data_IF_623262382346
#
_entry.id   IF_623262382346
#
_cell.length_a   1.000
_cell.length_b   1.000
_cell.length_c   1.000
_cell.angle_alpha   90.00
_cell.angle_beta   90.00
_cell.angle_gamma   90.00
#
_symmetry.space_group_name_H-M   'P 1'
#
loop_
_entity.id
_entity.type
_entity.pdbx_description
1 polymer ?
#
# COMPACT_ATOMS: atom_id res chain seq x y z
N UNK A 1 13.10 63.96 62.09
CA UNK A 1 13.12 62.80 62.48
C UNK A 1 12.62 61.85 61.64
N UNK A 2 13.34 60.76 61.79
CA UNK A 2 13.29 59.25 61.82
C UNK A 2 12.93 58.67 60.18
N UNK A 3 13.88 58.11 59.79
CA UNK A 3 13.90 56.77 58.85
C UNK A 3 13.49 56.14 57.43
N UNK A 4 14.19 56.57 56.28
CA UNK A 4 14.60 55.04 55.35
C UNK A 4 13.56 54.30 55.34
N UNK A 5 12.32 53.97 53.91
CA UNK A 5 12.89 53.24 53.43
C UNK A 5 12.96 51.50 53.45
N UNK A 6 11.95 50.69 52.28
CA UNK A 6 11.72 49.21 51.78
C UNK A 6 10.43 48.84 51.98
N UNK A 7 9.53 48.12 51.32
CA UNK A 7 9.36 46.73 50.77
C UNK A 7 8.17 46.02 51.19
N UNK A 8 7.17 46.34 49.83
CA UNK A 8 6.14 44.75 49.25
C UNK A 8 5.29 44.22 49.96
N UNK A 9 4.28 43.83 48.93
CA UNK A 9 3.22 42.83 49.15
C UNK A 9 1.98 43.52 49.42
N UNK A 10 0.82 43.33 48.45
CA UNK A 10 -0.56 43.11 48.48
C UNK A 10 -1.26 43.41 47.08
N UNK A 11 -1.43 42.49 45.92
CA UNK A 11 -2.74 41.68 45.58
C UNK A 11 -3.70 42.00 45.89
N UNK A 12 -4.65 41.92 44.81
CA UNK A 12 -5.62 41.26 44.56
C UNK A 12 -6.58 42.27 43.08
N UNK A 13 -6.29 41.50 41.90
CA UNK A 13 -7.51 40.50 40.69
C UNK A 13 -8.36 41.46 40.30
N UNK A 14 -7.51 42.51 39.14
CA UNK A 14 -8.90 42.25 38.15
C UNK A 14 -8.68 41.71 37.13
N UNK A 15 -9.56 40.59 36.84
CA UNK A 15 -9.74 39.30 36.09
C UNK A 15 -10.46 40.30 34.86
N UNK A 16 -9.68 40.31 33.74
CA UNK A 16 -9.84 40.64 32.21
C UNK A 16 -10.34 39.56 31.79
N UNK A 17 -11.84 39.33 31.89
CA UNK A 17 -12.28 38.13 31.05
C UNK A 17 -12.20 38.48 29.11
N UNK A 18 -11.18 37.92 28.66
CA UNK A 18 -11.09 37.93 27.89
C UNK A 18 -11.79 36.37 27.36
N UNK A 19 -12.93 36.59 26.94
CA UNK A 19 -13.89 35.51 26.74
C UNK A 19 -12.98 35.30 25.37
N UNK A 20 -12.95 34.11 25.44
CA UNK A 20 -12.58 32.96 24.26
C UNK A 20 -12.66 33.55 23.05
N UNK A 21 -11.73 33.98 22.21
CA UNK A 21 -11.89 34.06 20.35
C UNK A 21 -11.69 32.56 19.98
N UNK A 22 -13.18 31.89 19.77
CA UNK A 22 -13.10 30.78 19.57
C UNK A 22 -11.90 30.83 18.27
N UNK A 23 -11.66 30.44 17.85
CA UNK A 23 -10.53 30.01 16.74
C UNK A 23 -11.39 29.48 15.60
N UNK A 24 -12.54 29.50 15.70
CA UNK A 24 -12.57 28.92 13.86
C UNK A 24 -12.11 29.05 12.83
N UNK A 25 -11.38 28.33 12.92
CA UNK A 25 -10.81 27.75 12.24
C UNK A 25 -12.08 27.04 11.28
N UNK A 26 -12.79 28.22 10.23
CA UNK A 26 -14.12 27.90 9.73
C UNK A 26 -13.19 26.77 8.58
N UNK A 27 -13.35 25.45 8.71
CA UNK A 27 -12.98 24.02 7.83
C UNK A 27 -12.96 24.87 6.62
N UNK A 28 -11.93 25.37 5.69
CA UNK A 28 -11.80 25.64 4.30
C UNK A 28 -12.69 24.85 3.75
N UNK A 29 -13.55 25.11 3.09
CA UNK A 29 -14.29 24.34 2.20
C UNK A 29 -13.46 23.67 1.46
N UNK A 30 -13.46 22.04 1.75
CA UNK A 30 -12.60 21.66 0.38
C UNK A 30 -12.78 21.70 -0.64
N UNK A 31 -12.25 22.43 -1.22
CA UNK A 31 -12.14 23.15 -2.59
C UNK A 31 -12.46 21.66 -3.45
N UNK A 32 -13.47 21.44 -3.57
CA UNK A 32 -13.37 19.72 -4.50
C UNK A 32 -12.80 20.61 -5.87
N UNK A 33 -11.10 19.95 -6.09
CA UNK A 33 -10.39 20.03 -6.66
C UNK A 33 -10.93 19.55 -7.86
N UNK A 34 -11.03 20.12 -9.05
CA UNK A 34 -11.61 19.77 -10.21
C UNK A 34 -11.18 18.11 -10.28
N UNK A 35 -12.17 17.21 -10.29
CA UNK A 35 -12.44 16.10 -10.73
C UNK A 35 -11.34 15.20 -11.92
N UNK A 36 -10.37 14.32 -11.12
CA UNK A 36 -9.27 13.96 -12.12
C UNK A 36 -10.57 13.48 -13.15
N UNK A 37 -9.63 13.34 -14.53
CA UNK A 37 -10.69 12.81 -15.64
C UNK A 37 -10.72 11.36 -15.29
N UNK A 38 -12.15 10.57 -15.45
CA UNK A 38 -12.16 9.35 -15.24
C UNK A 38 -11.04 8.74 -16.03
N UNK A 39 -9.95 7.97 -15.00
CA UNK A 39 -9.17 6.96 -15.17
C UNK A 39 -9.72 5.98 -16.60
N UNK A 40 -8.50 5.91 -17.57
CA UNK A 40 -8.62 4.97 -18.44
C UNK A 40 -8.86 3.60 -17.41
N UNK A 41 -9.33 2.56 -17.79
CA UNK A 41 -9.74 1.08 -16.75
C UNK A 41 -9.27 0.10 -18.00
N UNK A 42 -8.64 -0.75 -17.56
CA UNK A 42 -8.39 -2.05 -18.46
C UNK A 42 -9.07 -3.42 -17.90
N UNK A 43 -9.52 -4.23 -18.79
CA UNK A 43 -9.77 -6.01 -18.36
C UNK A 43 -8.90 -6.53 -18.46
N UNK A 44 -8.60 -7.95 -17.96
CA UNK A 44 -7.28 -9.00 -17.74
C UNK A 44 -8.41 -9.95 -17.49
N UNK A 45 -8.01 -11.27 -18.55
CA UNK A 45 -8.13 -12.75 -17.96
C UNK A 45 -7.26 -13.26 -17.67
N UNK A 46 -7.32 -14.29 -16.75
CA UNK A 46 -6.23 -15.10 -16.08
C UNK A 46 -6.58 -16.18 -16.51
N UNK A 47 -6.43 -17.35 -17.24
CA UNK A 47 -7.27 -18.36 -17.70
C UNK A 47 -6.55 -19.78 -16.82
N UNK A 48 -6.92 -21.21 -16.37
CA UNK A 48 -6.52 -21.95 -16.51
C UNK A 48 -5.51 -22.31 -14.81
N UNK A 49 -6.08 -21.10 -13.76
CA UNK A 49 -5.46 -20.95 -12.62
C UNK A 49 -5.70 -22.31 -11.44
N UNK A 50 -4.71 -23.11 -11.28
CA UNK A 50 -4.42 -24.00 -10.58
C UNK A 50 -3.81 -23.90 -9.33
N UNK A 51 -4.34 -24.24 -8.13
CA UNK A 51 -3.57 -24.13 -6.86
C UNK A 51 -2.78 -25.19 -6.58
N UNK A 52 -1.66 -24.78 -5.81
CA UNK A 52 -1.07 -25.95 -5.55
C UNK A 52 -1.71 -27.49 -5.02
N UNK A 53 -1.01 -28.60 -4.96
CA UNK A 53 -1.52 -29.91 -4.50
C UNK A 53 -1.96 -29.78 -2.49
N UNK A 54 -2.94 -30.12 -1.97
CA UNK A 54 -3.37 -29.26 -1.21
C UNK A 54 -3.21 -28.00 -0.79
N UNK A 55 -3.72 -27.15 -1.56
CA UNK A 55 -4.13 -25.69 -1.32
C UNK A 55 -5.36 -25.56 -1.75
N UNK A 56 -5.91 -24.78 -1.58
CA UNK A 56 -7.07 -23.91 -2.22
C UNK A 56 -7.24 -22.00 -2.15
N UNK A 57 -7.96 -21.43 -3.40
CA UNK A 57 -7.49 -20.23 -3.27
C UNK A 57 -8.39 -19.63 -2.32
N UNK A 58 -7.76 -18.52 -1.94
CA UNK A 58 -8.39 -17.64 -0.94
C UNK A 58 -8.55 -16.34 -1.28
N UNK A 59 -7.73 -15.65 -1.95
CA UNK A 59 -8.26 -14.19 -2.42
C UNK A 59 -7.56 -13.60 -3.51
N UNK A 60 -7.64 -13.10 -4.28
CA UNK A 60 -6.91 -12.47 -5.15
C UNK A 60 -6.82 -10.51 -4.82
N UNK A 61 -5.31 -10.07 -5.01
CA UNK A 61 -5.67 -9.15 -5.49
C UNK A 61 -4.71 -8.20 -6.07
N UNK A 62 -5.63 -7.02 -6.31
CA UNK A 62 -4.59 -6.47 -7.68
C UNK A 62 -4.54 -5.09 -7.46
N UNK A 63 -3.16 -4.76 -7.01
CA UNK A 63 -2.36 -3.53 -7.16
C UNK A 63 -1.49 -2.74 -7.91
N UNK A 64 -2.52 -1.93 -8.66
CA UNK A 64 -1.76 -0.76 -9.43
C UNK A 64 -0.88 -0.14 -8.62
N UNK A 65 0.78 -0.21 -8.80
CA UNK A 65 2.13 0.22 -7.83
C UNK A 65 2.48 1.58 -8.78
N UNK A 66 2.03 2.39 -9.61
CA UNK A 66 1.99 3.04 -10.50
C UNK A 66 1.41 5.07 -9.54
N UNK A 67 0.26 4.39 -9.20
CA UNK A 67 -0.98 5.06 -8.50
C UNK A 67 -0.89 5.13 -7.33
N UNK A 68 -1.54 5.89 -6.23
CA UNK A 68 -1.67 5.91 -4.99
C UNK A 68 -3.46 6.61 -4.88
N UNK A 69 -4.47 6.10 -4.37
CA UNK A 69 -5.86 6.91 -3.97
C UNK A 69 -5.43 7.72 -2.79
N UNK A 70 -5.29 8.98 -2.88
CA UNK A 70 -4.94 10.08 -1.93
C UNK A 70 -5.88 11.46 -2.35
N UNK A 71 -6.66 11.81 -0.95
CA UNK A 71 -7.38 12.86 -1.66
C UNK A 71 -8.59 12.68 -2.60
N UNK A 72 -8.93 11.85 -2.71
CA UNK A 72 -10.00 11.26 -3.46
C UNK A 72 -9.45 11.15 -5.19
N UNK A 73 -7.73 11.59 -5.46
CA UNK A 73 -7.84 10.84 -6.77
C UNK A 73 -6.43 10.00 -7.32
N UNK A 74 -5.94 9.93 -8.29
CA UNK A 74 -5.07 9.01 -8.31
C UNK A 74 -3.73 9.81 -8.44
N UNK A 75 -2.81 9.98 -7.32
CA UNK A 75 -1.51 10.75 -7.53
C UNK A 75 -0.48 9.62 -7.27
N UNK A 76 0.32 10.13 -8.54
CA UNK A 76 1.56 8.96 -9.37
C UNK A 76 2.42 8.45 -7.96
N UNK A 77 2.76 7.66 -8.29
CA UNK A 77 3.71 6.63 -7.17
C UNK A 77 4.95 6.69 -7.96
N UNK A 78 6.32 6.92 -7.81
CA UNK A 78 7.04 7.14 -9.27
C UNK A 78 8.22 5.98 -8.75
N UNK A 79 8.34 5.77 -7.45
CA UNK A 79 9.01 4.52 -6.41
C UNK A 79 8.27 3.79 -6.33
N UNK A 80 6.66 3.86 -6.47
CA UNK A 80 5.65 2.54 -6.55
C UNK A 80 6.02 1.98 -5.12
N UNK A 81 6.24 2.91 -3.80
CA UNK A 81 6.17 1.78 -2.84
C UNK A 81 5.10 1.94 -2.02
N UNK A 82 3.64 2.83 -2.27
CA UNK A 82 2.86 2.75 -1.94
C UNK A 82 2.38 4.77 -0.99
N UNK A 83 3.76 4.86 -0.89
CA UNK A 83 3.12 6.43 -0.84
C UNK A 83 3.61 7.16 -1.96
N UNK A 84 2.19 8.27 -2.00
CA UNK A 84 2.86 9.24 -3.87
C UNK A 84 3.95 10.03 -3.64
N UNK A 85 4.14 10.69 -4.75
CA UNK A 85 5.40 11.52 -5.36
C UNK A 85 4.89 13.02 -4.11
N UNK A 86 3.65 13.10 -3.91
CA UNK A 86 3.10 14.39 -3.24
C UNK A 86 3.40 14.26 -1.73
N UNK A 87 3.27 12.83 -1.15
CA UNK A 87 3.54 12.86 0.27
C UNK A 87 4.92 12.57 0.47
N UNK A 88 5.85 11.90 -0.61
CA UNK A 88 7.17 11.68 -0.35
C UNK A 88 7.88 13.10 -0.60
N UNK A 89 7.73 14.46 -1.35
CA UNK A 89 7.97 16.01 -1.52
C UNK A 89 7.61 16.53 -0.15
N UNK A 90 6.29 16.17 0.67
CA UNK A 90 6.15 16.69 1.52
C UNK A 90 7.33 16.66 3.07
N UNK A 91 7.23 14.87 2.99
CA UNK A 91 8.67 14.49 4.07
C UNK A 91 9.39 14.59 3.68
N UNK A 92 9.92 14.70 2.25
CA UNK A 92 11.48 15.39 2.05
C UNK A 92 12.49 15.54 2.76
N UNK A 93 12.08 16.32 4.00
CA UNK A 93 13.02 17.53 4.83
C UNK A 93 13.26 16.27 5.86
N UNK A 94 11.94 16.35 6.29
CA UNK A 94 11.60 15.34 7.64
C UNK A 94 12.28 14.04 7.35
N UNK A 95 12.29 13.08 6.61
CA UNK A 95 12.23 11.68 6.64
C UNK A 95 13.53 11.46 5.31
N UNK A 96 13.68 12.56 4.35
CA UNK A 96 14.70 12.18 3.50
C UNK A 96 13.71 11.30 2.12
N UNK A 97 12.53 11.26 2.38
CA UNK A 97 11.88 10.11 1.13
C UNK A 97 12.12 10.86 -0.01
N UNK A 98 12.90 10.10 -1.28
CA UNK A 98 12.87 10.08 -2.46
C UNK A 98 11.90 9.67 -2.94
N UNK A 99 11.17 10.69 -4.40
CA UNK A 99 9.89 10.14 -5.50
C UNK A 99 10.67 8.81 -6.02
N UNK A 100 12.18 8.81 -6.00
CA UNK A 100 12.17 7.34 -7.33
C UNK A 100 12.71 5.98 -6.55
N UNK A 101 12.66 6.54 -4.92
CA UNK A 101 13.26 5.38 -4.35
C UNK A 101 11.97 4.76 -3.05
N UNK A 102 12.15 3.58 -3.44
CA UNK A 102 10.93 2.61 -2.32
C UNK A 102 11.64 2.83 -0.95
N UNK A 103 13.07 3.06 -0.62
CA UNK A 103 13.75 2.75 0.07
C UNK A 103 14.18 4.64 0.86
N UNK A 104 14.59 4.42 2.27
CA UNK A 104 15.26 5.79 2.66
C UNK A 104 16.28 5.65 2.52
N UNK A 105 16.99 6.98 2.81
CA UNK A 105 18.27 6.92 2.58
C UNK A 105 19.26 6.06 3.36
N UNK A 106 18.12 5.33 4.02
CA UNK A 106 18.95 4.09 5.43
C UNK A 106 18.67 3.15 4.43
N UNK A 107 19.56 2.12 4.02
CA UNK A 107 19.30 0.99 3.19
C UNK A 107 18.51 -0.39 3.88
N UNK A 108 17.66 -0.89 3.00
CA UNK A 108 17.03 -2.02 3.74
C UNK A 108 15.23 -1.22 4.40
N UNK A 109 14.98 -0.06 4.97
CA UNK A 109 14.05 0.28 5.03
C UNK A 109 13.45 0.83 4.35
N UNK A 110 11.89 0.81 4.27
CA UNK A 110 11.09 1.12 3.60
C UNK A 110 10.32 2.76 3.79
N UNK A 111 10.39 3.84 3.00
CA UNK A 111 9.81 4.90 3.51
C UNK A 111 8.03 4.34 3.90
N UNK A 112 7.72 3.86 3.75
CA UNK A 112 5.81 3.55 4.05
C UNK A 112 6.07 2.90 5.35
N UNK A 113 6.87 2.41 6.10
CA UNK A 113 7.27 1.77 7.43
C UNK A 113 7.44 3.15 7.75
N UNK A 114 8.53 3.73 7.73
CA UNK A 114 8.85 4.98 8.15
C UNK A 114 7.80 5.77 8.21
N UNK A 115 6.81 6.31 7.19
CA UNK A 115 5.30 7.35 7.06
C UNK A 115 4.69 6.64 8.41
N UNK A 116 4.08 5.52 8.68
CA UNK A 116 3.16 4.91 9.53
C UNK A 116 3.96 4.79 10.76
N UNK A 117 5.04 4.65 10.89
CA UNK A 117 5.50 4.80 12.29
C UNK A 117 6.21 5.92 12.97
N UNK A 118 5.91 6.86 11.94
CA UNK A 118 5.91 8.42 12.51
C UNK A 118 8.02 8.21 12.70
N UNK A 119 8.69 7.50 12.09
CA UNK A 119 10.03 7.66 12.67
C UNK A 119 10.70 8.74 11.44
N UNK A 120 11.20 10.05 12.06
CA UNK A 120 11.75 10.95 11.47
C UNK A 120 13.82 10.74 11.19
N UNK A 121 14.44 11.09 10.08
CA UNK A 121 15.60 10.73 9.71
C UNK A 121 16.65 11.26 11.08
N UNK A 122 16.07 11.94 12.01
CA UNK A 122 16.77 12.24 13.06
C UNK A 122 17.08 10.92 13.63
N UNK A 123 15.97 9.99 13.78
CA UNK A 123 15.61 8.63 14.54
C UNK A 123 16.09 7.54 14.07
N UNK A 124 16.59 7.82 12.78
CA UNK A 124 16.87 6.07 11.89
C UNK A 124 18.54 5.30 12.88
N UNK A 125 18.98 6.21 13.27
CA UNK A 125 19.97 5.60 13.89
C UNK A 125 19.44 4.09 15.58
N UNK A 126 18.36 4.14 15.71
CA UNK A 126 17.26 3.47 16.20
C UNK A 126 16.91 1.93 15.16
N UNK A 127 17.23 2.02 14.31
CA UNK A 127 16.82 1.23 13.05
C UNK A 127 18.12 0.15 12.32
N UNK A 128 18.76 0.00 13.48
CA UNK A 128 20.27 -0.78 12.79
C UNK A 128 19.76 -2.68 12.60
N UNK A 129 19.59 -2.91 11.60
CA UNK A 129 19.59 -4.38 11.25
C UNK A 129 20.96 -4.71 11.14
N UNK A 130 21.37 -6.51 10.63
CA UNK A 130 22.43 -6.82 10.01
C UNK A 130 22.24 -6.99 8.56
N UNK A 131 23.35 -6.71 8.01
CA UNK A 131 23.24 -6.42 6.23
C UNK A 131 22.38 -7.76 5.91
N UNK A 132 22.75 -9.07 6.45
CA UNK A 132 21.71 -9.87 6.04
C UNK A 132 20.02 -9.78 5.65
N UNK A 133 19.72 -9.05 7.05
CA UNK A 133 18.23 -8.79 7.15
C UNK A 133 17.76 -7.75 6.53
N UNK A 134 18.68 -6.69 6.16
CA UNK A 134 18.53 -5.93 5.45
C UNK A 134 18.29 -5.66 4.28
N UNK A 135 19.35 -6.87 3.29
CA UNK A 135 18.99 -7.36 2.01
C UNK A 135 18.32 -8.17 1.79
N UNK A 136 17.23 -9.31 2.59
CA UNK A 136 16.85 -10.65 2.76
C UNK A 136 15.45 -9.89 1.84
N UNK A 137 15.16 -10.30 0.37
CA UNK A 137 14.03 -10.72 -0.09
C UNK A 137 13.14 -12.15 -0.28
N UNK A 138 13.29 -12.79 0.89
CA UNK A 138 13.27 -13.94 1.25
C UNK A 138 11.41 -13.69 1.83
N UNK A 139 10.01 -14.10 0.97
CA UNK A 139 9.15 -14.11 1.44
C UNK A 139 8.18 -12.70 1.01
N UNK A 140 8.58 -11.82 2.00
CA UNK A 140 7.34 -10.81 1.88
C UNK A 140 7.79 -9.57 0.89
N UNK A 141 9.11 -9.47 0.31
CA UNK A 141 9.80 -8.46 -0.23
C UNK A 141 10.05 -9.37 -1.90
N UNK A 142 10.07 -8.07 -2.94
CA UNK A 142 9.26 -8.09 -4.46
C UNK A 142 10.65 -7.38 -4.78
N UNK A 143 11.12 -7.75 -5.32
CA UNK A 143 12.37 -6.99 -6.35
C UNK A 143 12.12 -7.02 -7.65
N UNK A 144 12.16 -6.01 -8.16
CA UNK A 144 12.04 -5.95 -10.14
C UNK A 144 12.73 -5.24 -10.45
N UNK A 145 13.35 -5.66 -11.60
CA UNK A 145 14.15 -4.43 -12.56
C UNK A 145 13.45 -3.29 -13.17
N UNK A 146 13.13 -2.23 -13.56
CA UNK A 146 12.57 -0.94 -13.66
C UNK A 146 13.21 -0.33 -15.42
N UNK A 147 13.38 -1.21 -16.27
CA UNK A 147 13.83 -1.08 -17.24
C UNK A 147 13.84 0.46 -18.09
N UNK A 148 12.23 1.08 -17.61
CA UNK A 148 12.43 2.18 -18.21
C UNK A 148 12.68 3.37 -17.31
N UNK A 149 13.62 2.83 -16.36
CA UNK A 149 14.21 4.46 -15.92
C UNK A 149 15.41 4.28 -15.99
N UNK A 150 16.19 5.46 -16.19
CA UNK A 150 17.64 5.33 -16.72
C UNK A 150 18.80 4.92 -16.14
N UNK A 151 19.77 3.74 -16.67
CA UNK A 151 20.83 3.34 -16.10
C UNK A 151 21.33 4.28 -15.49
N UNK A 152 21.61 3.21 -14.15
CA UNK A 152 22.16 3.94 -12.42
C UNK A 152 21.23 3.88 -11.37
N UNK A 153 20.11 3.20 -11.85
CA UNK A 153 19.01 3.50 -10.32
C UNK A 153 19.00 1.88 -10.09
N UNK A 154 19.13 1.35 -8.76
CA UNK A 154 18.58 0.17 -8.24
C UNK A 154 17.41 -0.56 -8.42
N UNK A 155 17.33 -1.90 -8.66
CA UNK A 155 16.43 -2.58 -8.80
C UNK A 155 15.64 -2.15 -7.52
N UNK A 156 14.23 -2.08 -7.76
CA UNK A 156 12.90 -1.36 -7.13
C UNK A 156 12.45 -2.26 -5.93
N UNK A 157 12.50 -2.16 -4.80
CA UNK A 157 12.12 -3.08 -4.06
C UNK A 157 10.68 -2.48 -3.34
N UNK A 158 9.37 -3.42 -3.40
CA UNK A 158 8.20 -3.56 -2.87
C UNK A 158 8.58 -4.63 -1.87
N UNK A 159 7.32 -4.10 -1.11
CA UNK A 159 7.14 -4.83 0.05
C UNK A 159 7.62 -5.19 1.43
N UNK A 160 7.94 -5.89 2.12
CA UNK A 160 8.59 -5.56 3.45
C UNK A 160 9.69 -6.57 3.54
N UNK A 161 11.18 -5.96 3.83
CA UNK A 161 12.07 -7.08 4.05
C UNK A 161 12.32 -7.13 5.63
N UNK A 162 13.19 -8.40 5.93
CA UNK A 162 12.75 -9.27 6.99
C UNK A 162 13.51 -8.19 8.47
N UNK A 163 14.37 -7.19 8.05
CA UNK A 163 14.49 -6.30 8.61
C UNK A 163 13.18 -5.39 9.54
N UNK A 164 12.19 -4.89 8.48
CA UNK A 164 11.52 -4.11 8.71
C UNK A 164 9.98 -5.06 9.57
N UNK A 165 9.87 -6.18 8.98
CA UNK A 165 9.10 -7.30 9.16
C UNK A 165 9.63 -7.67 11.01
N UNK A 166 10.73 -7.51 11.80
CA UNK A 166 11.35 -7.50 12.98
C UNK A 166 11.23 -6.69 13.32
N UNK A 167 11.29 -5.51 12.95
CA UNK A 167 11.13 -3.90 13.80
C UNK A 167 9.45 -4.16 14.22
N UNK A 168 8.81 -4.61 13.35
CA UNK A 168 7.11 -4.94 13.40
C UNK A 168 6.69 -6.00 14.63
N UNK A 169 7.50 -6.72 15.03
CA UNK A 169 7.72 -7.85 15.69
C UNK A 169 6.74 -8.60 14.69
N UNK A 170 7.05 -8.96 13.64
CA UNK A 170 6.36 -9.93 13.13
C UNK A 170 7.67 -10.95 12.83
N UNK A 171 7.23 -12.46 12.24
CA UNK A 171 7.78 -13.17 11.45
C UNK A 171 8.33 -13.48 10.18
N UNK A 172 9.26 -13.18 9.71
CA UNK A 172 10.22 -13.01 8.18
C UNK A 172 9.81 -14.06 7.24
N UNK A 173 9.43 -15.21 8.04
CA UNK A 173 8.93 -16.73 7.25
C UNK A 173 7.77 -16.53 6.67
N UNK A 174 6.75 -15.86 7.56
CA UNK A 174 5.40 -15.97 7.19
C UNK A 174 5.33 -14.48 5.87
N UNK A 175 3.91 -14.57 5.30
CA UNK A 175 3.81 -13.74 4.26
C UNK A 175 2.47 -13.00 4.86
N UNK A 176 1.82 -13.81 5.40
CA UNK A 176 0.34 -13.17 6.39
C UNK A 176 0.48 -13.64 7.32
N UNK A 177 1.39 -12.49 8.53
CA UNK A 177 1.87 -13.17 9.75
C UNK A 177 0.64 -13.36 10.83
N UNK A 178 -0.93 -12.61 10.51
CA UNK A 178 -2.10 -12.96 11.71
C UNK A 178 -2.87 -14.16 10.68
N UNK A 179 -3.43 -14.40 9.52
CA UNK A 179 -3.64 -15.27 8.95
C UNK A 179 -4.91 -14.68 8.47
N UNK A 180 -5.03 -13.45 8.44
CA UNK A 180 -6.52 -12.65 7.98
C UNK A 180 -6.98 -12.69 6.91
N UNK A 181 -5.88 -13.60 6.25
CA UNK A 181 -5.83 -13.51 4.28
C UNK A 181 -5.57 -12.05 3.58
N UNK A 182 -4.81 -10.85 4.27
CA UNK A 182 -4.51 -9.64 3.82
C UNK A 182 -2.64 -9.99 4.00
N UNK A 183 -1.66 -10.14 2.91
CA UNK A 183 -0.74 -9.59 3.15
C UNK A 183 0.19 -8.99 3.92
N UNK A 184 1.61 -8.99 4.54
CA UNK A 184 1.68 -8.33 5.49
C UNK A 184 1.50 -6.56 5.37
N UNK A 185 2.68 -6.75 3.74
CA UNK A 185 3.09 -5.81 3.36
C UNK A 185 1.73 -5.00 2.62
N UNK A 186 0.67 -5.37 2.13
CA UNK A 186 -0.77 -5.01 1.91
C UNK A 186 -1.19 -4.25 3.17
N UNK A 187 -1.51 -4.95 4.44
CA UNK A 187 -2.04 -4.18 5.41
C UNK A 187 -1.15 -2.94 5.56
N UNK A 188 0.30 -2.98 5.72
CA UNK A 188 0.95 -1.96 5.85
C UNK A 188 0.63 -0.94 4.93
N UNK A 189 1.07 -1.12 3.41
CA UNK A 189 -0.05 0.03 2.70
C UNK A 189 -1.48 0.34 2.47
N UNK A 190 -2.20 -0.41 3.00
CA UNK A 190 -3.44 -0.09 3.30
C UNK A 190 -3.74 0.85 4.87
N UNK A 191 -2.81 0.64 5.91
CA UNK A 191 -2.31 1.60 7.20
C UNK A 191 -3.23 0.58 8.45
N UNK A 192 -3.52 -1.07 7.89
CA UNK A 192 -4.15 -1.91 8.51
C UNK A 192 -2.52 -2.38 9.66
N UNK A 193 -3.05 -3.31 10.71
CA UNK A 193 -2.38 -3.73 11.29
C UNK A 193 -1.67 -5.29 11.03
N UNK A 194 -0.40 -5.77 10.65
CA UNK A 194 -0.25 -7.18 10.19
C UNK A 194 -0.28 -8.04 11.28
N UNK A 195 -0.18 -7.99 12.95
CA UNK A 195 -0.58 -8.32 14.43
C UNK A 195 -2.07 -8.41 14.40
N UNK A 196 -2.90 -8.04 13.70
CA UNK A 196 -4.09 -7.90 14.27
C UNK A 196 -5.46 -8.28 13.04
N UNK A 197 -5.21 -9.63 12.95
CA UNK A 197 -6.49 -10.25 12.29
C UNK A 197 -7.46 -10.09 12.28
N UNK A 198 -8.33 -9.47 13.30
CA UNK A 198 -9.66 -8.32 13.59
C UNK A 198 -9.88 -7.33 12.49
N UNK A 199 -9.00 -6.96 12.53
CA UNK A 199 -8.87 -5.42 11.15
C UNK A 199 -9.22 -5.42 9.92
N UNK A 200 -9.00 -6.83 9.24
CA UNK A 200 -9.29 -7.18 8.13
C UNK A 200 -11.30 -7.27 7.91
N UNK A 201 -11.53 -7.54 9.10
CA UNK A 201 -13.21 -7.93 9.30
C UNK A 201 -13.82 -7.20 10.00
N UNK A 202 -13.49 -5.56 10.16
CA UNK A 202 -13.74 -4.26 10.44
C UNK A 202 -13.92 -3.18 9.44
N UNK A 203 -14.87 -2.46 9.62
CA UNK A 203 -15.28 -1.27 8.70
C UNK A 203 -14.83 0.02 9.05
N UNK A 204 -13.30 0.49 8.58
CA UNK A 204 -12.78 1.58 9.25
C UNK A 204 -13.76 2.79 8.90
N UNK A 205 -14.25 3.00 8.40
CA UNK A 205 -14.99 3.99 7.66
C UNK A 205 -16.30 4.44 7.81
N UNK A 206 -16.33 2.97 8.59
CA UNK A 206 -18.22 2.85 9.29
C UNK A 206 -19.25 2.72 8.28
N UNK A 207 -18.89 2.26 6.85
CA UNK A 207 -19.78 1.97 5.84
C UNK A 207 -20.30 0.63 5.69
N UNK A 208 -19.96 0.03 6.48
CA UNK A 208 -20.29 -1.65 6.02
C UNK A 208 -19.61 -2.29 5.50
N UNK A 209 -18.98 -1.52 4.78
CA UNK A 209 -17.92 -2.46 4.00
C UNK A 209 -16.37 -2.92 5.10
N UNK A 210 -16.49 -3.82 5.02
CA UNK A 210 -15.18 -4.75 5.72
C UNK A 210 -13.54 -4.31 4.87
N UNK A 211 -12.62 -4.12 5.64
CA UNK A 211 -11.31 -3.66 5.26
C UNK A 211 -10.89 -4.87 4.26
N UNK A 212 -10.46 -5.95 4.12
CA UNK A 212 -10.68 -6.83 3.44
C UNK A 212 -11.01 -6.49 2.44
N UNK A 213 -12.33 -6.35 1.89
CA UNK A 213 -13.22 -6.15 0.64
C UNK A 213 -12.75 -4.87 0.27
N UNK A 214 -12.07 -4.20 0.91
CA UNK A 214 -11.52 -2.69 0.22
C UNK A 214 -10.49 -2.83 -0.36
N UNK A 215 -9.30 -3.63 0.33
CA UNK A 215 -8.02 -3.74 -0.12
C UNK A 215 -8.16 -4.40 -1.33
N UNK A 216 -8.89 -5.64 -1.47
CA UNK A 216 -9.36 -6.61 -2.29
C UNK A 216 -9.86 -5.72 -3.55
N UNK A 217 -10.48 -4.23 -3.45
CA UNK A 217 -10.78 -3.35 -4.41
C UNK A 217 -10.16 -1.69 -4.78
N UNK A 218 -8.62 -1.90 -3.92
CA UNK A 218 -7.84 -1.12 -3.88
C UNK A 218 -8.52 0.42 -3.57
N UNK A 219 -9.55 0.37 -2.62
CA UNK A 219 -10.04 1.51 -1.87
C UNK A 219 -9.65 2.03 -0.77
N UNK A 220 -9.14 3.50 -0.44
CA UNK A 220 -8.79 3.34 1.03
C UNK A 220 -9.81 2.82 2.12
N UNK A 221 -9.23 2.57 3.20
CA UNK A 221 -9.71 2.01 3.98
C UNK A 221 -10.44 2.96 5.22
N UNK A 222 -10.19 4.50 5.27
CA UNK A 222 -10.73 5.52 6.02
C UNK A 222 -12.14 6.11 5.17
N UNK A 223 -12.07 5.68 3.52
CA UNK A 223 -12.86 6.52 3.06
C UNK A 223 -14.49 5.80 2.70
N UNK A 224 -15.45 6.02 2.80
CA UNK A 224 -16.91 5.53 2.64
C UNK A 224 -17.39 5.53 1.36
N UNK A 225 -17.19 3.96 1.10
CA UNK A 225 -17.52 2.97 -0.30
C UNK A 225 -18.79 3.83 -0.92
N UNK A 226 -20.04 3.84 -0.25
CA UNK A 226 -20.90 4.79 -1.22
C UNK A 226 -21.05 5.90 -1.30
N UNK A 227 -20.23 6.71 -0.64
CA UNK A 227 -20.14 8.52 -0.81
C UNK A 227 -19.26 8.25 -1.95
N UNK A 228 -18.58 7.51 -2.93
CA UNK A 228 -17.97 7.49 -3.40
C UNK A 228 -17.77 7.35 -5.22
N UNK A 229 -17.56 8.83 -5.31
CA UNK A 229 -18.15 8.90 -7.43
C UNK A 229 -16.56 8.04 -7.40
N UNK A 230 -15.87 7.81 -7.00
CA UNK A 230 -14.49 7.27 -6.63
C UNK A 230 -14.40 5.80 -6.54
N UNK A 231 -15.52 5.12 -7.20
CA UNK A 231 -15.30 3.74 -7.60
C UNK A 231 -14.83 3.43 -8.57
N UNK A 232 -14.31 4.45 -9.73
CA UNK A 232 -12.84 4.96 -10.96
C UNK A 232 -12.34 3.58 -9.87
N UNK A 233 -11.61 3.77 -8.93
CA UNK A 233 -9.94 3.11 -8.64
C UNK A 233 -10.28 1.45 -8.25
N UNK A 234 -11.69 0.83 -8.24
CA UNK A 234 -12.16 -0.21 -7.59
C UNK A 234 -12.10 -1.20 -9.18
N UNK A 235 -10.91 -2.12 -8.53
CA UNK A 235 -10.87 -3.52 -9.69
C UNK A 235 -12.70 -4.36 -8.98
N UNK A 236 -12.40 -5.17 -10.14
CA UNK A 236 -13.43 -6.33 -9.91
C UNK A 236 -12.74 -7.24 -10.35
N UNK A 237 -13.50 -8.48 -9.57
CA UNK A 237 -13.25 -9.89 -9.97
C UNK A 237 -14.28 -10.45 -10.04
N UNK A 238 -14.33 -11.56 -11.28
CA UNK A 238 -15.28 -12.73 -11.40
C UNK A 238 -14.75 -14.08 -11.43
N UNK A 239 -15.01 -14.80 -10.84
CA UNK A 239 -14.19 -16.37 -11.02
C UNK A 239 -15.18 -17.13 -11.52
N UNK A 240 -14.22 -18.53 -12.61
CA UNK A 240 -15.31 -19.38 -13.13
C UNK A 240 -14.73 -20.60 -12.64
N UNK A 241 -15.33 -21.59 -12.50
CA UNK A 241 -14.66 -22.56 -12.02
C UNK A 241 -14.45 -23.78 -13.59
N UNK A 242 -13.60 -24.29 -14.12
CA UNK A 242 -13.53 -25.36 -15.02
C UNK A 242 -14.17 -26.76 -15.12
N UNK A 243 -14.10 -27.41 -15.60
CA UNK A 243 -14.31 -29.12 -15.63
C UNK A 243 -13.46 -29.71 -14.45
N UNK A 244 -11.82 -29.29 -15.22
CA UNK A 244 -10.84 -29.96 -15.02
C UNK A 244 -10.20 -28.98 -12.98
N UNK A 245 -11.06 -28.57 -12.26
CA UNK A 245 -11.06 -27.64 -11.17
C UNK A 245 -10.21 -26.53 -11.16
N UNK A 246 -9.74 -26.32 -12.65
CA UNK A 246 -8.84 -25.13 -12.79
C UNK A 246 -9.79 -23.44 -12.96
N UNK A 247 -9.36 -22.16 -12.25
CA UNK A 247 -10.10 -21.46 -12.46
C UNK A 247 -9.99 -19.93 -13.48
N UNK A 248 -10.82 -19.58 -14.21
CA UNK A 248 -10.45 -18.67 -14.70
C UNK A 248 -11.03 -17.47 -14.06
N UNK A 249 -10.06 -16.05 -14.13
CA UNK A 249 -10.44 -14.91 -13.86
C UNK A 249 -10.43 -13.77 -14.73
N UNK A 250 -12.04 -13.06 -14.66
CA UNK A 250 -12.15 -12.29 -15.76
C UNK A 250 -11.84 -10.60 -14.39
N UNK A 251 -10.65 -9.65 -14.20
CA UNK A 251 -10.50 -8.48 -13.55
C UNK A 251 -10.82 -7.39 -14.29
N UNK A 252 -11.84 -6.66 -13.99
CA UNK A 252 -11.97 -5.72 -14.52
C UNK A 252 -12.08 -4.06 -13.88
N UNK A 253 -12.13 -2.52 -15.18
CA UNK A 253 -12.41 -1.37 -14.01
C UNK A 253 -10.33 -1.51 -12.96
N UNK A 254 -9.47 -2.29 -13.55
CA UNK A 254 -8.34 -2.15 -13.38
C UNK A 254 -7.94 -0.64 -13.45
N UNK A 255 -7.73 0.55 -12.65
CA UNK A 255 -7.35 1.98 -12.91
C UNK A 255 -5.85 1.94 -13.74
N UNK A 256 -5.62 2.90 -14.97
CA UNK A 256 -4.80 2.60 -15.14
C UNK A 256 -4.37 4.80 -16.02
N UNK A 257 -3.21 5.04 -15.93
CA UNK A 257 -2.89 6.38 -16.23
C UNK A 257 -3.46 6.55 -17.69
N UNK A 258 -3.77 7.51 -17.85
CA UNK A 258 -3.99 7.83 -19.68
C UNK A 258 -2.54 8.65 -19.94
N UNK A 259 -2.30 8.02 -21.53
CA UNK A 259 -0.75 8.23 -22.34
C UNK A 259 0.45 8.26 -21.20
N UNK A 260 0.30 7.57 -20.11
CA UNK A 260 1.69 7.13 -18.90
C UNK A 260 2.14 5.93 -19.52
N UNK A 261 3.37 6.28 -20.03
CA UNK A 261 4.16 5.46 -20.10
C UNK A 261 4.44 4.78 -18.30
N UNK A 262 4.49 3.43 -18.27
CA UNK A 262 4.65 3.17 -17.23
C UNK A 262 3.54 2.65 -15.87
N UNK A 263 2.33 2.27 -16.45
CA UNK A 263 1.56 1.53 -15.72
C UNK A 263 2.11 0.27 -15.16
N UNK A 264 2.39 -0.06 -13.82
CA UNK A 264 2.78 -1.13 -13.02
C UNK A 264 1.58 -1.78 -12.38
N UNK A 265 1.02 -2.76 -12.90
CA UNK A 265 -0.15 -3.88 -12.05
C UNK A 265 0.57 -4.69 -11.79
N UNK A 266 0.26 -5.38 -10.92
CA UNK A 266 0.61 -6.89 -10.05
C UNK A 266 -0.94 -7.37 -10.19
N UNK A 267 -0.87 -8.72 -9.88
CA UNK A 267 -2.15 -9.78 -9.00
C UNK A 267 -1.30 -10.64 -8.16
N UNK A 268 -2.06 -10.62 -6.90
CA UNK A 268 -1.64 -11.33 -6.17
C UNK A 268 -2.70 -12.33 -5.61
N UNK A 269 -2.54 -13.43 -6.10
CA UNK A 269 -3.76 -14.85 -5.69
C UNK A 269 -2.93 -14.96 -4.04
N UNK A 270 -3.94 -15.42 -3.36
CA UNK A 270 -3.33 -16.17 -2.49
C UNK A 270 -4.49 -17.62 -2.29
N UNK A 271 -2.96 -18.56 -1.34
CA UNK A 271 -3.79 -19.69 -1.20
C UNK A 271 -3.85 -20.22 0.18
N UNK A 272 -4.76 -20.92 0.97
CA UNK A 272 -4.62 -21.67 2.22
C UNK A 272 -4.59 -22.77 2.29
N UNK A 273 -3.62 -23.42 3.19
CA UNK A 273 -3.70 -24.51 3.39
C UNK A 273 -4.57 -25.73 3.77
N UNK A 274 -4.94 -26.70 3.39
CA UNK A 274 -6.74 -27.13 3.61
C UNK A 274 -6.00 -28.12 4.99
N UNK A 275 -4.90 -27.72 5.04
CA UNK A 275 -4.13 -29.30 6.15
C UNK A 275 -4.19 -28.38 7.44
N UNK A 276 -3.76 -27.66 7.58
CA UNK A 276 -3.15 -27.03 9.05
C UNK A 276 -4.10 -25.32 8.88
N UNK A 277 -4.68 -25.44 8.11
CA UNK A 277 -5.78 -23.54 7.43
C UNK A 277 -4.96 -22.18 7.69
N UNK A 278 -3.38 -22.40 8.11
CA UNK A 278 -2.44 -21.32 7.29
C UNK A 278 -2.86 -20.94 6.10
N UNK A 279 -2.60 -19.74 6.25
CA UNK A 279 -2.15 -19.00 4.68
C UNK A 279 -0.80 -18.97 4.25
N UNK A 280 -1.29 -19.34 3.50
CA UNK A 280 0.47 -19.20 2.54
C UNK A 280 0.13 -18.49 1.38
N UNK A 281 1.07 -17.41 1.25
CA UNK A 281 1.10 -16.50 0.29
C UNK A 281 1.97 -17.50 -1.28
N UNK A 282 1.60 -18.05 -2.35
CA UNK A 282 2.50 -19.32 -3.18
C UNK A 282 2.35 -18.35 -4.32
N UNK A 283 1.81 -16.88 -4.46
CA UNK A 283 1.50 -16.77 -6.12
C UNK A 283 2.18 -15.74 -6.72
N UNK A 284 2.03 -16.51 -7.98
CA UNK A 284 3.21 -15.62 -9.02
C UNK A 284 2.29 -13.92 -9.31
N UNK A 285 2.50 -13.00 -9.35
CA UNK A 285 3.00 -11.96 -9.33
C UNK A 285 2.97 -11.21 -10.84
N UNK A 286 2.47 -10.59 -11.85
CA UNK A 286 2.69 -10.30 -13.34
C UNK A 286 2.58 -8.75 -13.59
N UNK A 287 3.89 -8.30 -14.04
CA UNK A 287 4.01 -7.23 -14.83
C UNK A 287 3.15 -6.35 -15.50
N UNK A 288 2.53 -5.98 -15.43
CA UNK A 288 1.97 -5.38 -17.13
C UNK A 288 2.43 -3.92 -17.43
N UNK A 289 3.57 -3.67 -18.43
CA UNK A 289 4.16 -2.64 -19.13
C UNK A 289 3.46 -2.45 -20.43
N UNK A 290 2.69 -0.59 -20.46
CA UNK A 290 2.34 -0.13 -21.64
C UNK A 290 0.79 -0.75 -22.30
N UNK A 291 -0.09 -0.44 -21.20
CA UNK A 291 -1.22 -1.26 -22.16
C UNK A 291 -1.72 0.29 -22.81
N UNK A 292 -2.06 -0.08 -24.12
CA UNK A 292 -2.45 0.83 -25.09
C UNK A 292 -3.76 0.40 -25.61
N UNK A 293 -3.95 -0.65 -25.38
CA UNK A 293 -5.37 -1.69 -26.54
C UNK A 293 -6.91 -1.66 -25.31
N UNK A 294 -7.77 -1.60 -25.86
CA UNK A 294 -8.99 -1.55 -24.76
C UNK A 294 -9.67 -2.83 -24.95
N UNK A 295 -9.19 -3.73 -25.53
CA UNK A 295 -9.43 -5.00 -25.32
C UNK A 295 -8.82 -6.04 -24.41
N UNK A 296 -9.50 -7.08 -23.46
CA UNK A 296 -9.25 -7.65 -22.54
C UNK A 296 -7.70 -8.62 -22.62
N UNK A 297 -6.75 -8.22 -21.96
CA UNK A 297 -5.64 -8.72 -21.99
C UNK A 297 -5.40 -9.83 -21.46
N UNK A 298 -5.21 -11.19 -22.36
CA UNK A 298 -5.39 -12.27 -21.80
C UNK A 298 -4.59 -13.17 -21.50
N UNK A 299 -3.61 -14.12 -20.74
CA UNK A 299 -2.88 -14.90 -19.58
C UNK A 299 -2.93 -16.02 -18.99
N UNK A 300 -2.31 -16.64 -19.49
CA UNK A 300 -2.47 -18.08 -19.01
C UNK A 300 -1.76 -18.52 -17.86
N UNK A 301 -2.45 -18.84 -17.13
CA UNK A 301 -1.76 -19.31 -15.31
C UNK A 301 -0.30 -20.04 -15.62
N UNK A 302 0.72 -19.97 -14.81
CA UNK A 302 1.54 -20.88 -15.64
C UNK A 302 2.46 -21.14 -13.69
N UNK A 303 1.99 -21.04 -12.83
CA UNK A 303 2.43 -20.55 -11.85
C UNK A 303 3.04 -22.23 -10.83
N UNK A 304 3.61 -23.10 -11.28
CA UNK A 304 4.04 -24.46 -10.87
C UNK A 304 5.20 -24.53 -10.01
N UNK A 305 6.24 -23.93 -10.10
CA UNK A 305 7.19 -23.76 -9.24
C UNK A 305 7.72 -22.33 -8.13
N UNK A 306 7.73 -22.70 -7.15
CA UNK A 306 7.80 -21.20 -6.21
C UNK A 306 9.20 -20.68 -6.56
N UNK A 307 10.23 -21.41 -6.61
CA UNK A 307 11.66 -20.77 -7.11
C UNK A 307 11.56 -20.16 -8.67
N UNK A 308 10.49 -20.05 -9.80
CA UNK A 308 10.62 -19.33 -10.62
C UNK A 308 9.64 -17.90 -10.87
N UNK A 309 9.45 -17.64 -9.25
CA UNK A 309 8.71 -16.64 -9.50
C UNK A 309 8.65 -15.40 -9.89
N UNK A 310 10.63 -15.10 -9.94
CA UNK A 310 11.02 -14.13 -9.99
C UNK A 310 10.47 -13.40 -11.25
N UNK A 311 9.63 -12.35 -11.80
CA UNK A 311 9.85 -11.25 -12.53
C UNK A 311 8.80 -11.55 -13.74
N UNK A 312 7.85 -12.37 -14.47
CA UNK A 312 7.47 -12.30 -15.46
C UNK A 312 7.05 -10.71 -15.87
N UNK A 313 7.82 -10.38 -16.86
CA UNK A 313 6.81 -8.82 -17.34
C UNK A 313 6.08 -8.98 -18.83
N UNK A 314 5.27 -8.66 -18.77
CA UNK A 314 3.97 -8.70 -20.11
C UNK A 314 4.31 -7.09 -20.19
N UNK A 315 4.98 -7.23 -21.37
CA UNK A 315 4.47 -5.96 -22.21
C UNK A 315 3.38 -6.15 -23.29
N UNK A 316 2.45 -4.96 -22.56
CA UNK A 316 1.48 -4.70 -23.25
C UNK A 316 1.71 -4.68 -25.01
N UNK A 317 0.91 -5.03 -26.00
CA UNK A 317 0.92 -4.38 -26.83
C UNK A 317 -0.15 -3.07 -27.52
#
# INVERSE_FOLDING_TARGET
MRNNYISIISVISIIFCFGCAKHQNELLPLELGSFAVKPKTITIRIKNYNPRPGQEFQNLFVSNYSVIAELGSLQLSSARDGLSDFTKNQKYITNGFATFSAESVLPGIADIFLFYSGIVSSQYYTLYCSQSLMQNSSNDAFVYDDTSRPNGYSNEFLGLRDCVKYYMGLNPALFDYDNDGIPDYLEVRAGLNPANKYDAYLSTAGDGVLNIDKVKRNIPIDENAYTQPNQIFSYKYETQVNIDNSRDFIISNIPVLNNGIENFISFNLTEYDISDTSTSIYTAFMIIKNVTTSAPLEIGYWATDPTKYYNQQIIGF
#
